data_IF_887885369279
#
_entry.id   IF_887885369279
#
_cell.length_a   1.000
_cell.length_b   1.000
_cell.length_c   1.000
_cell.angle_alpha   90.00
_cell.angle_beta   90.00
_cell.angle_gamma   90.00
#
_symmetry.space_group_name_H-M   'P 1'
#
loop_
_entity.id
_entity.type
_entity.pdbx_description
1 polymer ?
#
# COMPACT_ATOMS: atom_id res chain seq x y z
N UNK A 1 -23.68 11.35 8.22
CA UNK A 1 -22.66 10.94 8.73
C UNK A 1 -21.78 11.11 7.96
N UNK A 2 -20.37 11.87 8.57
CA UNK A 2 -18.99 11.71 7.43
C UNK A 2 -18.69 10.15 7.86
N UNK A 3 -18.40 9.52 6.70
CA UNK A 3 -18.00 8.04 7.23
C UNK A 3 -16.58 8.37 7.31
N UNK A 4 -15.73 7.79 8.46
CA UNK A 4 -13.95 8.33 8.83
C UNK A 4 -13.66 7.40 8.22
N UNK A 5 -13.61 6.72 7.27
CA UNK A 5 -13.27 5.59 6.53
C UNK A 5 -11.71 5.96 6.30
N UNK A 6 -10.43 5.60 6.46
CA UNK A 6 -9.18 5.87 5.71
C UNK A 6 -8.53 5.08 4.92
N UNK A 7 -8.04 5.48 4.02
CA UNK A 7 -7.53 4.03 3.10
C UNK A 7 -5.77 4.49 2.95
N UNK A 8 -5.40 3.71 3.60
CA UNK A 8 -4.22 3.20 3.18
C UNK A 8 -3.33 3.22 1.85
N UNK A 9 -2.76 3.33 0.63
CA UNK A 9 -2.37 2.58 -0.40
C UNK A 9 -0.84 2.79 -0.12
N UNK A 10 -0.46 1.24 -0.57
CA UNK A 10 0.93 1.32 -0.41
C UNK A 10 1.89 0.39 -1.89
N UNK A 11 2.59 1.27 -2.26
CA UNK A 11 3.42 1.69 -3.52
C UNK A 11 4.91 1.37 -3.04
N UNK A 12 5.60 0.63 -4.34
CA UNK A 12 7.07 0.64 -4.17
C UNK A 12 7.75 1.94 -4.89
N UNK A 13 7.02 2.34 -5.99
CA UNK A 13 7.42 3.30 -6.31
C UNK A 13 6.34 4.38 -7.03
N UNK A 14 6.16 5.72 -6.93
CA UNK A 14 5.11 6.40 -7.42
C UNK A 14 5.81 7.19 -8.57
N UNK A 15 5.75 6.37 -9.87
CA UNK A 15 6.24 7.15 -10.81
C UNK A 15 5.24 7.34 -11.98
N UNK A 16 5.46 6.95 -12.84
CA UNK A 16 4.68 7.64 -14.47
C UNK A 16 3.73 5.96 -14.72
N UNK A 17 3.90 5.47 -14.28
CA UNK A 17 3.06 3.92 -14.91
C UNK A 17 1.80 4.18 -14.95
N UNK A 18 0.98 3.22 -15.54
CA UNK A 18 -0.45 3.23 -14.82
C UNK A 18 -0.73 2.61 -13.66
N UNK A 19 0.28 1.97 -13.25
CA UNK A 19 -0.27 1.13 -11.51
C UNK A 19 -0.35 2.53 -10.75
N UNK A 20 0.80 3.58 -10.68
CA UNK A 20 1.28 4.43 -10.23
C UNK A 20 0.33 5.99 -10.46
N UNK A 21 -0.11 6.38 -11.66
CA UNK A 21 -1.24 6.99 -11.75
C UNK A 21 -2.57 6.79 -11.47
N UNK A 22 -2.64 5.55 -11.64
CA UNK A 22 -3.92 4.81 -10.68
C UNK A 22 -4.22 5.21 -9.19
N UNK A 23 -2.89 4.82 -8.39
CA UNK A 23 -2.75 5.17 -7.13
C UNK A 23 -2.88 6.67 -6.69
N UNK A 24 -2.25 7.60 -7.76
CA UNK A 24 -2.12 9.07 -7.27
C UNK A 24 -3.39 9.52 -7.95
N UNK A 25 -4.25 8.92 -8.92
CA UNK A 25 -5.90 9.49 -9.03
C UNK A 25 -6.99 9.18 -8.32
N UNK A 26 -6.96 7.53 -7.42
CA UNK A 26 -7.94 7.17 -6.58
C UNK A 26 -7.12 8.31 -4.92
N UNK A 27 -6.31 8.70 -4.74
CA UNK A 27 -5.70 8.94 -3.66
C UNK A 27 -6.15 10.14 -3.53
N UNK A 28 -6.23 10.86 -4.75
CA UNK A 28 -7.07 12.78 -4.82
C UNK A 28 -8.30 12.32 -4.59
N UNK A 29 -8.74 11.43 -5.18
CA UNK A 29 -10.38 11.03 -5.23
C UNK A 29 -11.10 10.86 -4.15
N UNK A 30 -10.53 10.16 -3.14
CA UNK A 30 -10.75 9.80 -2.16
C UNK A 30 -10.98 10.77 -1.24
N UNK A 31 -11.02 11.74 -0.77
CA UNK A 31 -10.99 12.97 -0.09
C UNK A 31 -12.14 13.48 -0.68
N UNK A 32 -12.25 13.53 -1.93
CA UNK A 32 -13.64 14.28 -2.17
C UNK A 32 -15.05 13.47 -2.02
N UNK A 33 -14.80 11.70 -1.36
CA UNK A 33 -15.85 11.28 -1.22
C UNK A 33 -15.73 11.05 0.24
N UNK A 34 -15.50 11.81 0.96
CA UNK A 34 -15.28 11.87 2.52
C UNK A 34 -14.41 10.93 3.15
N UNK A 35 -13.83 10.39 2.55
CA UNK A 35 -12.51 9.28 3.07
C UNK A 35 -11.16 10.11 3.12
N UNK A 36 -10.50 9.79 4.04
CA UNK A 36 -9.70 10.38 4.66
C UNK A 36 -8.14 9.36 3.65
N UNK A 37 -7.02 10.21 3.06
CA UNK A 37 -6.35 9.01 2.13
C UNK A 37 -5.12 9.55 2.60
N UNK A 38 -4.36 8.18 2.45
CA UNK A 38 -2.85 8.25 3.12
C UNK A 38 -2.38 7.52 1.35
N UNK A 39 -0.88 7.56 1.70
CA UNK A 39 0.47 6.96 0.57
C UNK A 39 1.42 6.62 1.39
N UNK A 40 2.08 5.14 1.08
CA UNK A 40 3.52 5.03 1.49
C UNK A 40 4.11 4.74 0.48
N UNK A 41 5.34 5.03 0.03
CA UNK A 41 6.01 4.69 -0.79
C UNK A 41 7.62 5.10 -0.10
N UNK A 42 7.96 4.31 -1.08
CA UNK A 42 9.95 4.53 -1.19
C UNK A 42 10.45 6.04 -1.68
N UNK A 43 9.29 6.33 -2.74
CA UNK A 43 9.39 7.64 -3.93
C UNK A 43 9.12 7.76 -5.02
N UNK A 44 9.30 9.01 -6.05
CA UNK A 44 8.96 8.37 -7.28
C UNK A 44 8.37 10.18 -7.75
N UNK A 45 8.74 10.31 -9.01
CA UNK A 45 8.45 11.64 -9.64
C UNK A 45 7.33 12.16 -9.79
N UNK A 46 6.05 11.10 -9.52
CA UNK A 46 4.32 11.83 -8.93
C UNK A 46 4.62 12.52 -7.60
N UNK A 47 5.38 12.09 -6.78
CA UNK A 47 5.55 12.74 -5.42
C UNK A 47 5.48 14.08 -5.31
N UNK A 48 6.01 14.57 -6.01
CA UNK A 48 6.12 16.30 -6.21
C UNK A 48 4.90 17.07 -6.53
N UNK A 49 3.53 15.77 -7.09
CA UNK A 49 2.37 16.74 -7.52
C UNK A 49 1.93 16.23 -6.34
N UNK A 50 1.59 15.56 -5.51
CA UNK A 50 0.65 14.92 -4.50
C UNK A 50 0.17 16.16 -3.46
N UNK A 51 -1.09 16.54 -3.40
CA UNK A 51 -1.67 17.74 -2.88
C UNK A 51 -1.68 17.32 -1.38
N UNK A 52 -0.47 17.89 -0.72
CA UNK A 52 -0.63 17.59 0.78
C UNK A 52 -1.73 18.22 2.02
N UNK A 53 -2.53 18.47 1.55
CA UNK A 53 -3.85 19.06 2.13
C UNK A 53 -4.51 17.95 2.39
N UNK A 54 -4.77 17.20 0.98
CA UNK A 54 -5.70 16.03 0.71
C UNK A 54 -5.08 14.68 0.94
N UNK A 55 -4.04 14.20 0.58
CA UNK A 55 -3.75 12.93 0.70
C UNK A 55 -2.13 13.35 1.50
N UNK A 56 -2.42 12.44 2.76
CA UNK A 56 -0.78 12.26 3.35
C UNK A 56 0.32 11.45 2.98
N UNK A 57 1.02 12.00 2.49
CA UNK A 57 2.24 11.28 2.26
C UNK A 57 3.93 10.50 3.00
N UNK A 58 3.40 9.30 2.94
CA UNK A 58 4.72 9.08 3.95
C UNK A 58 5.37 7.85 3.19
N UNK A 59 7.07 7.93 3.42
CA UNK A 59 8.39 7.58 2.94
C UNK A 59 8.62 6.32 3.50
N UNK A 60 8.83 5.33 3.44
CA UNK A 60 8.85 4.21 3.63
C UNK A 60 9.71 3.04 2.58
N UNK A 61 10.89 2.58 2.85
CA UNK A 61 11.38 1.20 1.72
C UNK A 61 10.80 0.26 1.41
N UNK A 62 9.52 0.36 1.06
CA UNK A 62 8.07 -0.95 0.66
C UNK A 62 9.09 -1.39 -0.58
N UNK A 63 9.86 -0.82 -1.24
CA UNK A 63 10.09 -1.96 -2.63
C UNK A 63 11.24 -2.90 -2.62
N UNK A 64 11.37 -2.56 -1.07
CA UNK A 64 13.08 -3.94 -1.47
C UNK A 64 12.01 -4.94 -0.57
N UNK A 65 12.67 -5.99 -1.47
CA UNK A 65 12.50 -7.53 -1.48
C UNK A 65 13.08 -8.32 -0.52
N UNK A 66 13.56 -7.97 0.21
CA UNK A 66 14.97 -8.79 1.33
C UNK A 66 13.78 -8.63 2.20
N UNK A 67 13.76 -10.15 2.89
CA UNK A 67 12.52 -10.46 4.00
C UNK A 67 13.02 -10.16 5.46
N UNK A 68 13.52 -9.00 5.62
CA UNK A 68 14.11 -8.60 7.33
C UNK A 68 13.19 -6.91 7.27
N UNK A 69 14.16 -6.37 5.78
CA UNK A 69 12.95 -5.04 5.44
C UNK A 69 11.65 -5.40 5.33
N UNK A 70 11.25 -6.39 4.73
CA UNK A 70 9.64 -6.36 4.84
C UNK A 70 9.10 -6.92 6.40
N UNK A 71 9.54 -7.48 6.98
CA UNK A 71 9.45 -7.61 8.30
C UNK A 71 9.21 -6.08 9.21
N UNK A 72 10.49 -5.56 9.18
CA UNK A 72 10.81 -4.04 10.18
C UNK A 72 9.31 -3.22 9.19
N UNK A 73 9.03 -2.88 7.67
CA UNK A 73 8.17 -2.58 7.52
C UNK A 73 6.65 -2.59 7.79
N UNK A 74 6.64 -4.36 8.09
CA UNK A 74 5.42 -4.73 8.48
C UNK A 74 5.56 -3.80 9.99
N UNK A 75 6.37 -3.55 10.63
CA UNK A 75 5.68 -3.30 12.56
C UNK A 75 6.08 -1.83 12.24
N UNK A 76 6.72 -0.95 11.29
CA UNK A 76 6.46 0.00 11.02
C UNK A 76 4.69 0.62 11.03
N UNK A 77 4.45 -0.57 9.52
CA UNK A 77 3.29 -0.64 9.37
C UNK A 77 2.41 -0.40 10.46
N UNK A 78 2.00 -1.30 11.31
CA UNK A 78 1.62 -1.54 12.37
C UNK A 78 1.02 -0.40 13.51
N UNK A 79 2.64 0.13 13.30
CA UNK A 79 2.57 1.67 14.17
C UNK A 79 1.72 2.69 13.31
N UNK A 80 1.35 2.79 12.24
CA UNK A 80 1.70 3.88 11.66
C UNK A 80 -0.40 3.40 11.66
N UNK A 81 -0.85 2.60 10.69
CA UNK A 81 -2.71 1.95 11.43
C UNK A 81 -2.67 2.34 12.70
N UNK A 82 -2.53 1.64 13.82
CA UNK A 82 -2.91 2.10 14.98
C UNK A 82 -2.92 3.79 15.15
N UNK A 83 -1.91 4.53 14.63
CA UNK A 83 -2.09 6.06 14.94
C UNK A 83 -2.81 6.36 14.43
N UNK A 84 -3.18 6.49 13.27
CA UNK A 84 -3.87 7.27 12.26
C UNK A 84 -5.16 6.51 12.16
N UNK A 85 -5.42 5.59 12.53
CA UNK A 85 -6.36 4.62 12.74
C UNK A 85 -6.78 4.45 11.69
N UNK A 86 -6.19 3.78 10.64
CA UNK A 86 -5.98 3.39 9.20
C UNK A 86 -7.79 2.17 8.80
N UNK A 87 -8.30 1.98 7.89
CA UNK A 87 -9.41 1.44 7.79
C UNK A 87 -9.51 0.56 7.22
N UNK A 88 -8.43 0.82 5.82
CA UNK A 88 -8.57 -0.32 4.76
C UNK A 88 -6.55 -0.23 4.16
N UNK A 89 -6.23 -1.24 4.04
CA UNK A 89 -4.26 -0.99 3.86
C UNK A 89 -4.76 -1.60 2.01
N UNK A 90 -4.38 -0.96 1.04
CA UNK A 90 -4.62 -1.82 -0.29
C UNK A 90 -3.19 -1.10 -0.90
N UNK A 91 -2.46 -2.85 -1.04
CA UNK A 91 -1.30 -3.14 -1.43
C UNK A 91 -0.94 -2.78 -3.73
N UNK A 92 -0.66 -2.38 -3.64
CA UNK A 92 0.02 -2.05 -4.79
C UNK A 92 0.97 -2.85 -5.77
N UNK A 93 1.63 -3.72 -5.04
CA UNK A 93 2.44 -4.51 -5.75
C UNK A 93 2.93 -5.83 -4.58
N UNK A 94 3.83 -6.86 -4.66
CA UNK A 94 3.49 -7.54 -4.08
C UNK A 94 4.84 -7.80 -3.02
N UNK A 95 6.07 -6.93 -2.84
CA UNK A 95 6.92 -6.74 -1.78
C UNK A 95 5.78 -6.04 -0.63
N UNK A 96 5.32 -4.89 -0.92
CA UNK A 96 4.67 -4.17 0.20
C UNK A 96 3.52 -4.93 0.49
N UNK A 97 3.23 -5.95 -0.37
CA UNK A 97 1.96 -6.67 0.19
C UNK A 97 2.16 -7.95 1.15
N UNK A 98 3.50 -8.00 1.18
CA UNK A 98 3.75 -9.17 2.32
C UNK A 98 3.57 -8.35 4.08
N UNK A 99 4.42 -7.27 3.80
CA UNK A 99 4.41 -6.03 4.85
C UNK A 99 2.81 -5.80 5.11
N UNK A 100 2.46 -5.25 4.38
CA UNK A 100 0.61 -4.94 4.53
C UNK A 100 -0.32 -6.29 5.07
N UNK A 101 0.34 -7.49 4.52
CA UNK A 101 -0.30 -8.72 4.92
C UNK A 101 -0.24 -8.95 6.66
N UNK A 102 1.05 -8.75 6.80
CA UNK A 102 1.80 -9.62 8.20
C UNK A 102 1.08 -8.21 9.17
N UNK A 103 1.07 -6.65 8.64
CA UNK A 103 0.80 -5.75 9.34
C UNK A 103 -1.18 -5.55 9.62
N UNK A 104 -1.54 -6.13 8.58
CA UNK A 104 -3.40 -5.86 8.82
C UNK A 104 -3.53 -7.24 9.50
N UNK A 105 -3.20 -8.46 9.45
CA UNK A 105 -3.66 -9.48 10.56
C UNK A 105 -3.42 -9.44 11.79
N UNK A 106 -1.95 -8.49 12.11
CA UNK A 106 -1.90 -7.87 13.43
C UNK A 106 -2.81 -6.86 14.10
N UNK A 107 -4.08 -5.91 12.84
CA UNK A 107 -4.33 -5.19 13.64
C UNK A 107 -5.75 -5.01 13.39
N UNK A 108 -6.11 -6.41 12.65
CA UNK A 108 -7.34 -6.74 12.19
C UNK A 108 -7.89 -5.98 11.31
N UNK A 109 -7.29 -5.28 10.33
CA UNK A 109 -7.92 -4.35 9.30
C UNK A 109 -7.63 -4.97 8.21
N UNK A 110 -8.64 -4.22 7.18
CA UNK A 110 -9.25 -4.70 5.88
C UNK A 110 -7.77 -4.72 4.68
N UNK A 111 -7.53 -5.54 4.11
CA UNK A 111 -6.15 -5.67 3.21
C UNK A 111 -6.73 -6.15 2.20
N UNK A 112 -6.34 -5.30 0.72
CA UNK A 112 -6.73 -5.03 -0.66
C UNK A 112 -5.77 -5.28 -1.18
N UNK A 113 -5.59 -5.79 -2.46
CA UNK A 113 -4.62 -6.02 -3.12
C UNK A 113 -5.01 -5.32 -4.59
N UNK A 114 -4.12 -4.90 -5.70
CA UNK A 114 -4.63 -5.10 -6.62
C UNK A 114 -3.43 -5.75 -7.79
N UNK A 115 -3.73 -6.66 -8.66
CA UNK A 115 -3.00 -7.32 -9.82
C UNK A 115 -2.95 -5.79 -11.06
N UNK A 116 -1.83 -5.93 -11.31
CA UNK A 116 -1.16 -4.98 -12.67
C UNK A 116 -0.52 -5.83 -13.36
N UNK A 117 -0.25 -6.57 -13.65
CA UNK A 117 -0.36 -7.67 -14.83
C UNK A 117 0.10 -9.18 -14.24
N UNK A 118 0.64 -10.05 -15.33
CA UNK A 118 0.71 -11.20 -14.91
C UNK A 118 2.23 -11.71 -14.60
N UNK A 119 2.19 -12.04 -13.38
CA UNK A 119 3.63 -12.75 -12.58
C UNK A 119 3.99 -14.15 -13.35
N UNK A 120 5.18 -14.27 -13.03
CA UNK A 120 6.34 -15.39 -13.84
C UNK A 120 6.08 -15.97 -12.49
N UNK A 121 5.67 -17.51 -12.91
CA UNK A 121 5.43 -18.66 -11.67
C UNK A 121 6.45 -20.07 -12.29
N UNK A 122 7.78 -19.51 -12.59
CA UNK A 122 8.80 -20.58 -13.12
C UNK A 122 9.15 -21.04 -11.71
N UNK A 123 9.18 -20.94 -10.50
CA UNK A 123 9.83 -21.48 -10.09
C UNK A 123 8.77 -21.18 -8.23
N UNK A 124 9.07 -22.55 -7.51
CA UNK A 124 8.14 -22.75 -5.91
C UNK A 124 8.38 -21.37 -4.80
N UNK A 125 9.38 -20.58 -4.89
CA UNK A 125 9.88 -19.38 -4.23
C UNK A 125 9.10 -18.15 -5.21
N UNK A 126 8.95 -18.13 -6.41
CA UNK A 126 8.08 -17.66 -6.75
C UNK A 126 6.77 -17.00 -6.91
N UNK A 127 6.26 -18.39 -6.92
CA UNK A 127 4.62 -18.68 -6.13
C UNK A 127 4.45 -18.55 -5.22
N UNK A 128 5.92 -19.01 -4.10
CA UNK A 128 4.93 -18.79 -2.94
C UNK A 128 5.32 -16.66 -2.91
N UNK A 129 5.79 -16.11 -2.99
CA UNK A 129 5.91 -14.46 -3.14
C UNK A 129 4.71 -14.15 -3.86
N UNK A 130 4.66 -14.38 -4.94
CA UNK A 130 2.98 -13.81 -5.58
C UNK A 130 1.81 -14.24 -5.40
N UNK A 131 1.69 -15.52 -4.14
CA UNK A 131 0.36 -16.17 -3.93
C UNK A 131 -0.12 -14.86 -2.48
N UNK A 132 1.12 -13.61 -2.14
CA UNK A 132 0.16 -12.54 -1.68
C UNK A 132 -0.55 -12.04 -2.03
N UNK A 133 -0.79 -11.65 -3.31
CA UNK A 133 -1.76 -10.74 -4.03
C UNK A 133 -3.46 -11.64 -4.22
N UNK A 134 -3.06 -12.76 -3.83
CA UNK A 134 -4.91 -13.38 -3.75
C UNK A 134 -4.90 -13.64 -1.64
N UNK A 135 -4.15 -13.12 -0.89
CA UNK A 135 -4.61 -13.25 0.32
C UNK A 135 -5.37 -12.09 0.79
N UNK A 136 -5.48 -11.16 0.32
CA UNK A 136 -6.51 -9.95 0.31
C UNK A 136 -7.77 -10.60 0.48
N UNK A 137 -8.92 -9.51 1.52
CA UNK A 137 -9.87 -9.88 1.98
C UNK A 137 -11.06 -9.81 1.03
#
# INVERSE_FOLDING_TARGET
MSSNIKVLQVIPRLGYGGAETGCYDIAHYLPENNCKSFIITSGGELTKFINKEKVKLIRLPVHSKNPLLIFLNALILVGIILFYNISIVHARSRAPAWSCLIATKLTKRKFVTTFHGTYNFNSKLKKIYNSVMVRSD
#
